data_IF_804413909611
#
_entry.id   IF_804413909611
#
_cell.length_a   1.000
_cell.length_b   1.000
_cell.length_c   1.000
_cell.angle_alpha   90.00
_cell.angle_beta   90.00
_cell.angle_gamma   90.00
#
_symmetry.space_group_name_H-M   'P 1'
#
loop_
_entity.id
_entity.type
_entity.pdbx_description
1 polymer ?
#
# COMPACT_ATOMS: atom_id res chain seq x y z
N UNK A 1 -7.51 -13.73 16.43
CA UNK A 1 -8.11 -13.20 16.37
C UNK A 1 -8.02 -12.10 14.83
N UNK A 2 -7.92 -12.69 13.65
CA UNK A 2 -7.31 -11.98 12.01
C UNK A 2 -8.09 -11.44 11.79
N UNK A 3 -7.58 -9.86 11.10
CA UNK A 3 -8.11 -8.92 10.11
C UNK A 3 -9.78 -8.65 10.01
N UNK A 4 -9.56 -7.19 10.38
CA UNK A 4 -11.55 -6.87 9.85
C UNK A 4 -12.51 -7.73 10.09
N UNK A 5 -12.79 -7.89 11.76
CA UNK A 5 -14.00 -8.70 11.89
C UNK A 5 -14.44 -8.08 13.26
N UNK A 6 -15.87 -8.13 13.72
CA UNK A 6 -16.07 -7.64 15.15
C UNK A 6 -15.68 -9.31 15.52
N UNK A 7 -15.74 -9.29 16.97
CA UNK A 7 -15.17 -10.20 17.47
C UNK A 7 -16.60 -11.14 18.07
N UNK A 8 -17.05 -12.61 17.21
CA UNK A 8 -17.69 -13.23 17.62
C UNK A 8 -17.02 -14.19 18.06
N UNK A 9 -18.19 -14.73 19.67
CA UNK A 9 -16.87 -16.08 20.47
C UNK A 9 -17.92 -17.73 19.43
N UNK A 10 -18.65 -17.32 18.67
CA UNK A 10 -18.99 -18.70 18.04
C UNK A 10 -18.22 -19.17 16.99
N UNK A 11 -18.16 -20.62 17.39
CA UNK A 11 -17.31 -21.34 15.56
C UNK A 11 -18.06 -21.21 14.69
N UNK A 12 -16.81 -21.32 13.81
CA UNK A 12 -17.30 -20.42 12.49
C UNK A 12 -18.29 -21.21 11.45
N UNK A 13 -18.15 -22.61 11.78
CA UNK A 13 -19.10 -23.87 10.57
C UNK A 13 -20.18 -23.60 11.38
N UNK A 14 -20.68 -22.71 12.68
CA UNK A 14 -21.96 -22.86 13.51
C UNK A 14 -22.49 -21.68 13.62
N UNK A 15 -21.97 -21.01 13.45
CA UNK A 15 -22.05 -19.12 12.79
C UNK A 15 -22.81 -18.84 11.84
N UNK A 16 -24.25 -18.67 11.69
CA UNK A 16 -25.48 -18.58 10.19
C UNK A 16 -24.62 -17.29 9.46
N UNK A 17 -24.83 -17.56 8.31
CA UNK A 17 -24.59 -16.81 7.31
C UNK A 17 -24.72 -15.57 7.48
N UNK A 18 -25.89 -14.91 7.32
CA UNK A 18 -26.32 -13.84 8.11
C UNK A 18 -25.89 -12.93 9.57
N UNK A 19 -25.09 -13.43 10.17
CA UNK A 19 -24.71 -13.20 10.87
C UNK A 19 -23.08 -13.29 11.14
N UNK A 20 -22.67 -13.54 10.55
CA UNK A 20 -21.06 -13.41 9.41
C UNK A 20 -21.26 -12.42 8.41
N UNK A 21 -22.01 -12.27 7.59
CA UNK A 21 -22.44 -11.30 7.16
C UNK A 21 -22.26 -9.50 7.54
N UNK A 22 -23.51 -9.67 9.17
CA UNK A 22 -23.45 -8.72 9.58
C UNK A 22 -22.54 -8.25 10.41
N UNK A 23 -22.03 -8.88 10.56
CA UNK A 23 -20.22 -8.45 11.54
C UNK A 23 -19.22 -8.28 10.55
N UNK A 24 -19.35 -8.46 9.32
CA UNK A 24 -18.23 -8.35 8.09
C UNK A 24 -18.68 -6.46 7.70
N UNK A 25 -20.06 -6.69 7.06
CA UNK A 25 -20.67 -5.57 6.83
C UNK A 25 -20.29 -3.99 7.06
N UNK A 26 -20.11 -3.61 8.63
CA UNK A 26 -19.76 -1.99 8.76
C UNK A 26 -18.41 -1.98 8.32
N UNK A 27 -17.40 -3.25 8.40
CA UNK A 27 -16.03 -3.08 8.42
C UNK A 27 -16.06 -2.70 6.80
N UNK A 28 -16.38 -3.55 5.94
CA UNK A 28 -16.41 -3.71 4.09
C UNK A 28 -16.72 -2.39 3.87
N UNK A 29 -18.22 -1.58 4.32
CA UNK A 29 -18.61 -0.45 4.12
C UNK A 29 -17.73 0.87 4.31
N UNK A 30 -17.10 0.47 5.55
CA UNK A 30 -15.95 1.73 5.79
C UNK A 30 -14.73 1.71 4.54
N UNK A 31 -14.65 0.30 4.29
CA UNK A 31 -13.69 0.19 3.65
C UNK A 31 -13.44 0.60 2.24
N UNK A 32 -14.75 0.85 1.42
CA UNK A 32 -15.19 0.69 0.33
C UNK A 32 -15.48 2.18 0.01
N UNK A 33 -16.08 3.20 1.20
CA UNK A 33 -16.00 4.27 1.42
C UNK A 33 -14.79 5.09 1.40
N UNK A 34 -13.54 4.06 2.43
CA UNK A 34 -12.13 4.76 2.50
C UNK A 34 -11.46 4.47 0.89
N UNK A 35 -12.45 3.57 -0.02
CA UNK A 35 -11.64 3.61 -0.90
C UNK A 35 -11.79 4.96 -2.55
N UNK A 36 -12.66 5.94 -1.78
CA UNK A 36 -13.48 6.78 -2.33
C UNK A 36 -12.41 7.41 -2.32
N UNK A 37 -11.62 7.82 -1.57
CA UNK A 37 -10.24 8.76 -1.15
C UNK A 37 -9.28 8.62 -1.92
N UNK A 38 -8.59 7.49 -2.15
CA UNK A 38 -8.13 6.93 -3.57
C UNK A 38 -8.40 7.30 -4.73
N UNK A 39 -9.76 7.05 -4.91
CA UNK A 39 -10.23 7.25 -6.45
C UNK A 39 -10.28 9.07 -6.35
N UNK A 40 -10.34 9.69 -5.42
CA UNK A 40 -10.24 11.00 -5.34
C UNK A 40 -9.16 11.79 -5.98
N UNK A 41 -7.79 10.55 -5.19
CA UNK A 41 -6.39 10.99 -5.75
C UNK A 41 -6.26 11.16 -7.12
N UNK A 42 -7.05 10.03 -7.89
CA UNK A 42 -6.74 10.04 -9.28
C UNK A 42 -7.67 10.97 -10.03
N UNK A 43 -8.56 11.24 -10.10
CA UNK A 43 -9.10 12.46 -10.16
C UNK A 43 -8.65 14.15 -10.10
N UNK A 44 -8.28 14.06 -8.70
CA UNK A 44 -6.91 15.33 -8.23
C UNK A 44 -5.68 15.05 -9.62
N UNK A 45 -5.67 14.09 -10.31
CA UNK A 45 -4.34 14.01 -11.48
C UNK A 45 -4.97 13.86 -12.84
N UNK A 46 -6.05 14.15 -12.75
CA UNK A 46 -6.90 13.76 -14.55
C UNK A 46 -6.21 14.83 -15.80
N UNK A 47 -5.59 16.07 -15.53
CA UNK A 47 -4.84 16.89 -16.40
C UNK A 47 -3.52 15.78 -16.78
N UNK A 48 -3.36 14.82 -15.93
CA UNK A 48 -2.32 13.80 -16.23
C UNK A 48 -2.23 12.74 -16.78
N UNK A 49 -3.60 12.33 -16.56
CA UNK A 49 -4.32 11.65 -17.52
C UNK A 49 -4.63 11.69 -18.85
N UNK A 50 -5.35 13.26 -19.08
CA UNK A 50 -5.91 13.70 -20.31
C UNK A 50 -5.21 14.43 -21.48
N UNK A 51 -3.98 15.20 -20.73
CA UNK A 51 -3.01 16.24 -21.46
C UNK A 51 -1.92 15.04 -22.80
N UNK A 52 -1.77 14.04 -22.43
CA UNK A 52 -1.31 12.64 -22.87
C UNK A 52 -2.07 11.48 -22.62
N UNK A 53 -2.89 11.60 -23.41
CA UNK A 53 -3.82 10.28 -23.54
C UNK A 53 -3.42 9.20 -23.74
N UNK A 54 -2.33 8.48 -24.08
CA UNK A 54 -1.65 7.32 -24.16
C UNK A 54 -0.63 7.18 -23.14
N UNK A 55 0.11 8.22 -22.62
CA UNK A 55 0.48 8.16 -21.19
C UNK A 55 -0.23 7.85 -20.32
N UNK A 56 -1.36 8.89 -19.88
CA UNK A 56 -2.58 8.86 -19.17
C UNK A 56 -3.50 7.04 -18.83
N UNK A 57 -3.72 6.15 -20.15
CA UNK A 57 -3.57 4.94 -19.98
C UNK A 57 -2.58 3.83 -20.04
N UNK A 58 -1.30 4.70 -20.28
CA UNK A 58 -0.58 3.88 -19.44
C UNK A 58 0.27 3.49 -18.33
N UNK A 59 -0.30 4.83 -17.52
CA UNK A 59 -0.25 5.08 -16.18
C UNK A 59 -1.18 4.60 -15.38
N UNK A 60 -2.40 4.45 -15.85
CA UNK A 60 -3.50 3.63 -15.37
C UNK A 60 -3.48 2.14 -15.29
N UNK A 61 -2.82 1.80 -16.30
CA UNK A 61 -2.99 0.41 -16.54
C UNK A 61 -1.80 -0.06 -15.37
N UNK A 62 -0.94 0.60 -14.84
CA UNK A 62 0.15 0.28 -13.90
C UNK A 62 -0.30 0.57 -12.69
N UNK A 63 -1.36 1.48 -12.19
CA UNK A 63 -1.92 1.45 -11.12
C UNK A 63 -2.25 0.24 -10.10
N UNK A 64 -3.04 -0.90 -10.73
CA UNK A 64 -3.29 -1.92 -9.76
C UNK A 64 -1.78 -2.69 -9.30
N UNK A 65 -1.05 -2.77 -10.50
CA UNK A 65 0.50 -3.41 -10.10
C UNK A 65 0.99 -2.73 -8.99
N UNK A 66 1.13 -1.34 -9.20
CA UNK A 66 1.81 -1.02 -7.87
C UNK A 66 1.25 -0.45 -6.72
N UNK A 67 -0.05 -0.23 -6.64
CA UNK A 67 -0.66 -0.41 -5.51
C UNK A 67 -0.30 -1.93 -4.72
N UNK A 68 -0.68 -3.01 -5.40
CA UNK A 68 -0.56 -4.38 -5.17
C UNK A 68 0.73 -4.92 -4.55
N UNK A 69 2.02 -4.44 -5.19
CA UNK A 69 3.36 -4.42 -4.75
C UNK A 69 3.43 -3.71 -3.65
N UNK A 70 3.09 -2.27 -3.94
CA UNK A 70 3.12 -1.46 -2.53
C UNK A 70 2.48 -1.88 -0.89
N UNK A 71 1.06 -2.85 -1.34
CA UNK A 71 0.50 -3.30 -0.06
C UNK A 71 0.95 -4.45 0.60
N UNK A 72 1.69 -5.23 -0.53
CA UNK A 72 2.63 -6.69 -0.35
C UNK A 72 3.62 -6.16 0.66
N UNK A 73 4.04 -5.21 0.50
CA UNK A 73 5.36 -4.84 1.16
C UNK A 73 5.29 -4.70 2.34
N UNK A 74 4.08 -3.67 2.51
CA UNK A 74 3.80 -3.30 3.45
C UNK A 74 3.21 -4.33 4.91
N UNK A 75 2.39 -4.87 3.98
CA UNK A 75 1.82 -6.45 4.84
C UNK A 75 2.57 -6.96 5.48
N UNK A 76 3.87 -7.33 4.83
CA UNK A 76 4.86 -8.11 5.18
C UNK A 76 5.67 -7.68 6.04
N UNK A 77 6.54 -6.28 6.16
CA UNK A 77 6.93 -5.40 7.17
C UNK A 77 6.04 -5.57 8.56
N UNK A 78 4.94 -5.48 8.29
CA UNK A 78 3.69 -5.49 9.54
C UNK A 78 3.82 -6.79 10.09
N UNK A 79 3.62 -7.88 9.31
CA UNK A 79 3.50 -9.27 10.03
C UNK A 79 4.67 -8.98 10.54
N UNK A 80 5.43 -9.05 10.31
CA UNK A 80 7.18 -9.14 10.92
C UNK A 80 7.60 -8.57 12.01
N UNK A 81 6.69 -7.25 12.34
CA UNK A 81 6.70 -6.24 13.30
C UNK A 81 5.67 -6.50 14.65
N UNK A 82 4.70 -7.01 13.90
CA UNK A 82 3.27 -7.84 15.08
C UNK A 82 4.07 -9.35 15.17
N UNK A 83 4.87 -10.13 14.82
CA UNK A 83 5.32 -11.21 15.17
C UNK A 83 6.33 -10.72 16.22
N UNK A 84 7.48 -9.67 15.98
CA UNK A 84 8.48 -9.25 16.74
C UNK A 84 7.69 -8.38 18.36
N UNK A 85 6.52 -7.74 18.05
CA UNK A 85 6.14 -7.52 19.66
C UNK A 85 5.32 -8.48 20.07
N UNK A 86 4.70 -9.26 19.55
CA UNK A 86 3.83 -11.18 20.31
C UNK A 86 5.22 -11.69 20.98
N UNK A 87 6.36 -11.74 20.35
CA UNK A 87 7.83 -12.43 20.89
C UNK A 87 8.23 -11.52 22.17
N UNK A 88 8.02 -10.36 21.84
CA UNK A 88 8.88 -9.58 23.21
C UNK A 88 10.25 -9.20 22.28
N UNK A 89 10.50 -9.17 21.19
CA UNK A 89 11.70 -8.89 20.67
C UNK A 89 11.90 -7.71 20.04
N UNK A 90 10.46 -6.52 19.73
CA UNK A 90 10.99 -5.38 19.32
C UNK A 90 9.87 -4.97 20.78
N UNK A 91 10.05 -3.49 21.04
CA UNK A 91 9.28 -2.89 21.68
C UNK A 91 9.15 -1.09 21.35
N UNK A 92 7.60 -0.19 21.12
CA UNK A 92 7.55 0.72 21.28
C UNK A 92 9.00 1.53 21.12
N UNK A 93 9.43 1.85 21.69
CA UNK A 93 11.61 2.15 22.39
C UNK A 93 11.88 1.84 21.46
N UNK A 94 11.86 0.84 20.21
CA UNK A 94 12.62 0.41 19.02
C UNK A 94 12.58 0.85 18.01
N UNK A 95 10.98 1.75 17.97
CA UNK A 95 10.40 2.12 16.48
C UNK A 95 11.64 2.83 15.78
N UNK A 96 12.48 3.77 16.01
CA UNK A 96 13.25 4.18 15.34
C UNK A 96 14.40 3.19 14.76
N UNK A 97 14.83 2.07 15.49
CA UNK A 97 16.00 0.92 15.11
C UNK A 97 15.10 0.29 14.13
N UNK A 98 13.60 -0.12 14.39
CA UNK A 98 13.15 -1.00 13.49
C UNK A 98 12.96 0.19 11.79
N UNK A 99 12.77 1.06 12.14
CA UNK A 99 12.23 1.92 11.13
C UNK A 99 13.78 1.96 9.94
N UNK A 100 15.08 2.21 11.14
CA UNK A 100 16.06 2.57 9.95
C UNK A 100 16.41 0.93 9.65
N UNK A 101 16.07 -0.54 10.00
CA UNK A 101 16.38 -1.75 9.30
C UNK A 101 14.97 -1.98 8.72
N UNK A 102 14.33 -1.21 8.41
CA UNK A 102 13.01 -1.90 7.14
C UNK A 102 13.50 -0.80 6.14
N UNK A 103 14.02 0.48 6.69
CA UNK A 103 14.68 0.92 5.64
C UNK A 103 15.35 1.11 4.42
N UNK A 104 16.70 0.08 4.95
CA UNK A 104 17.54 -0.95 4.18
C UNK A 104 16.94 -2.02 3.63
N UNK A 105 16.12 -2.17 4.30
CA UNK A 105 15.48 -3.80 3.38
C UNK A 105 14.94 -3.22 2.55
N UNK A 106 14.04 -1.98 2.59
CA UNK A 106 13.13 -1.26 1.83
C UNK A 106 14.24 -0.77 0.33
N UNK A 107 15.37 -0.32 0.37
CA UNK A 107 16.73 0.39 -0.38
C UNK A 107 16.75 -0.84 -1.60
N UNK A 108 17.19 -2.35 -0.87
CA UNK A 108 17.14 -3.34 -2.02
C UNK A 108 16.29 -3.81 -1.93
N UNK A 109 15.43 -4.27 -1.34
CA UNK A 109 14.01 -4.92 -2.36
C UNK A 109 13.21 -4.13 -3.19
N UNK A 110 13.51 -2.89 -2.88
CA UNK A 110 12.75 -1.54 -3.71
C UNK A 110 13.64 -1.37 -4.99
N UNK A 111 15.08 -1.37 -5.00
CA UNK A 111 15.79 -1.28 -6.13
C UNK A 111 15.63 -2.71 -7.02
N UNK A 112 15.69 -3.90 -6.66
CA UNK A 112 15.37 -5.12 -7.26
C UNK A 112 14.20 -5.07 -8.02
N UNK A 113 12.99 -4.64 -7.08
CA UNK A 113 11.46 -4.57 -7.52
C UNK A 113 11.62 -3.58 -8.88
N UNK A 114 11.90 -2.42 -8.73
CA UNK A 114 12.28 -0.96 -10.09
C UNK A 114 13.21 -2.08 -11.06
N UNK A 115 14.33 -2.40 -10.89
CA UNK A 115 14.69 -2.64 -11.67
C UNK A 115 14.00 -3.22 -12.79
N UNK A 116 13.68 -4.67 -11.75
CA UNK A 116 12.50 -6.11 -12.71
C UNK A 116 11.31 -5.38 -13.49
N UNK A 117 10.85 -4.23 -12.69
CA UNK A 117 9.74 -3.27 -13.31
C UNK A 117 10.02 -2.83 -14.59
N UNK A 118 10.93 -2.16 -14.22
CA UNK A 118 11.20 -1.87 -15.56
C UNK A 118 11.32 -2.55 -16.92
N UNK A 119 11.79 -3.40 -16.99
CA UNK A 119 12.25 -4.67 -18.10
C UNK A 119 11.15 -5.43 -17.83
N UNK A 120 9.98 -5.97 -17.21
CA UNK A 120 8.47 -6.06 -17.51
C UNK A 120 8.06 -5.17 -18.15
N UNK A 121 7.91 -3.67 -17.95
CA UNK A 121 7.15 -2.59 -18.28
C UNK A 121 7.53 -2.55 -19.82
N UNK A 122 8.38 -2.28 -19.99
CA UNK A 122 9.48 -2.21 -21.22
C UNK A 122 9.27 -3.42 -22.58
N UNK A 123 9.33 -4.91 -22.06
CA UNK A 123 9.45 -5.54 -23.01
C UNK A 123 8.03 -6.11 -22.91
N UNK A 124 7.56 -5.94 -22.20
CA UNK A 124 6.15 -7.39 -21.70
C UNK A 124 4.64 -6.53 -22.24
N UNK A 125 4.73 -4.92 -22.10
CA UNK A 125 3.57 -3.90 -22.69
C UNK A 125 4.16 -3.35 -23.77
N UNK A 126 3.02 -2.76 -24.51
CA UNK A 126 3.68 -1.73 -25.80
C UNK A 126 3.91 -0.12 -24.88
N UNK A 127 4.29 0.16 -24.27
CA UNK A 127 4.57 1.05 -23.52
C UNK A 127 5.95 1.76 -23.92
N UNK A 128 6.07 3.14 -23.44
CA UNK A 128 7.74 3.46 -23.97
C UNK A 128 8.52 3.20 -22.61
N UNK A 129 10.01 3.50 -22.91
CA UNK A 129 10.71 3.32 -22.00
C UNK A 129 10.25 5.01 -20.73
N UNK A 130 9.73 5.84 -21.24
CA UNK A 130 9.74 6.75 -20.25
C UNK A 130 8.95 6.02 -19.61
N UNK A 131 8.02 6.03 -19.57
CA UNK A 131 6.78 5.13 -18.80
C UNK A 131 7.32 4.14 -17.81
N UNK A 132 8.13 2.85 -18.69
CA UNK A 132 8.70 2.15 -17.76
C UNK A 132 9.57 2.66 -16.59
N UNK A 133 10.32 3.83 -16.94
CA UNK A 133 11.37 4.75 -16.03
C UNK A 133 10.23 5.48 -15.06
N UNK A 134 9.27 6.08 -14.86
CA UNK A 134 7.84 6.45 -14.41
C UNK A 134 7.99 5.77 -13.39
N UNK A 135 7.08 4.46 -13.57
CA UNK A 135 6.44 3.75 -13.31
C UNK A 135 7.45 2.98 -12.18
N UNK A 136 8.73 2.72 -12.54
CA UNK A 136 9.68 1.80 -11.93
C UNK A 136 10.70 3.01 -10.84
N UNK A 137 10.79 3.93 -10.82
CA UNK A 137 11.00 4.92 -9.92
C UNK A 137 9.79 5.03 -9.04
N UNK A 138 8.54 5.36 -9.47
CA UNK A 138 7.43 5.51 -8.69
C UNK A 138 7.56 3.77 -7.70
N UNK A 139 7.87 2.84 -8.25
CA UNK A 139 7.99 1.78 -7.45
C UNK A 139 8.88 1.68 -6.15
N UNK A 140 9.97 2.40 -6.24
CA UNK A 140 10.85 2.11 -5.72
C UNK A 140 10.76 2.97 -4.41
N UNK A 141 9.84 4.18 -4.68
CA UNK A 141 9.33 4.75 -3.47
C UNK A 141 8.64 4.51 -2.91
N UNK A 142 7.39 4.02 -3.38
CA UNK A 142 6.09 3.28 -3.03
C UNK A 142 7.43 1.47 -2.22
N UNK A 143 7.76 1.09 -2.20
CA UNK A 143 8.05 0.37 -1.63
C UNK A 143 8.89 1.11 -0.26
N UNK A 144 9.76 1.72 -0.17
CA UNK A 144 10.28 2.28 0.82
C UNK A 144 9.00 2.92 1.82
N UNK A 145 7.93 3.61 1.48
CA UNK A 145 6.72 4.35 2.09
C UNK A 145 5.98 3.03 2.53
N UNK A 146 5.86 1.88 1.81
CA UNK A 146 5.01 0.73 2.81
C UNK A 146 5.69 -0.08 3.69
N UNK A 147 6.86 -0.02 3.89
CA UNK A 147 7.86 -0.92 4.50
C UNK A 147 7.53 0.20 5.76
N UNK A 148 7.83 1.39 5.54
CA UNK A 148 8.01 2.17 6.80
C UNK A 148 6.46 2.01 7.89
N UNK A 149 5.84 2.51 6.68
CA UNK A 149 3.64 2.37 6.98
C UNK A 149 3.86 1.17 7.84
N UNK A 150 4.15 0.11 6.82
CA UNK A 150 3.74 -1.29 7.50
C UNK A 150 4.45 -1.47 9.03
N UNK A 151 6.06 -1.15 9.26
CA UNK A 151 6.45 -1.41 10.44
C UNK A 151 6.06 -0.33 11.35
N UNK A 152 5.93 0.87 11.12
CA UNK A 152 5.03 1.75 12.08
C UNK A 152 4.12 1.23 12.66
N UNK A 153 2.46 1.14 11.84
CA UNK A 153 1.10 1.03 12.03
C UNK A 153 1.02 0.05 13.57
N UNK A 154 2.08 -1.44 13.52
CA UNK A 154 1.62 -2.31 14.41
C UNK A 154 2.25 -1.31 15.89
N UNK A 155 3.57 -1.44 16.14
CA UNK A 155 3.63 -0.35 17.32
C UNK A 155 3.18 0.83 17.85
N UNK A 156 2.45 2.05 16.85
CA UNK A 156 1.65 2.67 17.28
C UNK A 156 0.57 2.23 17.80
N UNK A 157 -0.22 1.55 16.99
CA UNK A 157 -1.69 0.61 18.05
C UNK A 157 -1.45 -0.25 18.97
N UNK A 158 -0.30 -0.50 18.99
CA UNK A 158 0.18 -0.94 20.95
C UNK A 158 0.31 0.07 21.66
N UNK A 159 0.53 1.43 21.04
CA UNK A 159 1.08 2.43 21.76
C UNK A 159 -0.21 3.26 22.36
N UNK A 160 -1.51 3.12 21.78
CA UNK A 160 -2.61 3.29 21.71
C UNK A 160 -3.54 2.32 22.79
N UNK A 161 -2.94 1.16 22.92
CA UNK A 161 -3.89 -0.03 23.54
C UNK A 161 -5.17 -0.63 22.48
N UNK A 162 -4.78 -0.58 20.95
CA UNK A 162 -5.27 -1.49 20.15
C UNK A 162 -4.56 -2.64 19.94
N UNK A 163 -5.65 -3.72 19.25
CA UNK A 163 -4.59 -4.97 18.34
C UNK A 163 -4.13 -4.44 17.04
N UNK A 164 -3.20 -4.84 17.33
CA UNK A 164 -1.82 -4.52 15.77
C UNK A 164 -2.54 -5.22 14.84
N UNK A 165 -2.71 -6.46 15.24
CA UNK A 165 -3.34 -7.93 13.96
C UNK A 165 -4.66 -7.31 13.29
N UNK A 166 -5.82 -6.25 14.37
CA UNK A 166 -6.86 -6.14 14.23
C UNK A 166 -7.23 -5.13 12.78
N UNK A 167 -6.18 -3.91 13.24
CA UNK A 167 -5.57 -2.63 12.58
C UNK A 167 -4.64 -2.81 11.18
N UNK A 168 -3.86 -3.36 11.22
CA UNK A 168 -2.91 -3.43 10.38
C UNK A 168 -2.73 -3.72 9.30
N UNK A 169 -3.64 -4.91 8.42
CA UNK A 169 -3.69 -5.22 7.27
C UNK A 169 -4.73 -3.97 6.34
N UNK A 170 -5.57 -3.53 6.65
CA UNK A 170 -6.94 -3.04 5.97
C UNK A 170 -6.05 -1.40 6.03
N UNK A 171 -5.93 -1.19 7.36
CA UNK A 171 -5.29 0.47 6.98
C UNK A 171 -3.68 0.70 6.24
N UNK A 172 -2.98 -0.30 6.27
CA UNK A 172 -1.91 -0.33 5.76
C UNK A 172 -2.01 -0.20 4.06
N UNK A 173 -3.22 -1.37 3.80
CA UNK A 173 -3.34 -1.04 2.66
C UNK A 173 -4.01 0.56 1.60
N UNK A 174 -4.89 0.93 2.05
CA UNK A 174 -5.27 1.81 2.02
C UNK A 174 -4.49 3.51 2.04
N UNK A 175 -3.63 3.24 3.16
CA UNK A 175 -2.60 4.61 3.23
C UNK A 175 -1.12 3.93 1.77
N UNK A 176 -1.04 2.75 2.21
CA UNK A 176 -0.10 2.47 0.94
C UNK A 176 -0.70 3.08 -0.85
N UNK A 177 -2.03 2.23 -0.72
CA UNK A 177 -2.64 3.18 -2.26
C UNK A 177 -2.06 4.61 -2.35
N UNK A 178 -2.91 5.32 -1.39
CA UNK A 178 -3.07 6.47 -1.52
C UNK A 178 -1.45 7.12 -1.63
N UNK A 179 -0.37 6.91 -1.06
CA UNK A 179 1.01 7.22 -0.87
C UNK A 179 1.37 6.78 -2.35
N UNK A 180 1.30 5.90 -2.95
CA UNK A 180 1.61 5.15 -4.07
C UNK A 180 1.13 5.90 -5.17
N UNK A 181 0.04 6.39 -5.33
CA UNK A 181 -1.11 7.03 -6.84
C UNK A 181 -0.30 8.45 -6.38
N UNK A 182 -0.45 9.38 -5.09
CA UNK A 182 0.39 10.51 -4.93
C UNK A 182 2.24 10.25 -5.79
N UNK A 183 2.84 9.62 -5.04
CA UNK A 183 4.20 9.41 -5.96
C UNK A 183 4.17 9.28 -7.23
N UNK A 184 3.43 8.40 -7.67
CA UNK A 184 3.00 7.76 -9.14
C UNK A 184 2.66 9.19 -10.16
N UNK A 185 1.80 9.73 -9.57
CA UNK A 185 1.14 10.81 -10.43
C UNK A 185 2.47 12.31 -10.05
N UNK A 186 2.63 12.67 -8.98
CA UNK A 186 3.76 13.36 -8.68
C UNK A 186 5.14 13.21 -9.69
N UNK A 187 5.68 11.95 -9.73
CA UNK A 187 7.10 11.94 -10.41
C UNK A 187 5.95 11.78 -11.88
N UNK A 188 5.48 11.65 -12.45
CA UNK A 188 4.63 11.51 -13.61
C UNK A 188 4.81 13.24 -14.55
N UNK A 189 4.01 13.62 -13.51
CA UNK A 189 4.02 15.10 -13.46
C UNK A 189 5.24 16.17 -13.75
N UNK A 190 6.24 15.94 -12.82
CA UNK A 190 7.14 16.65 -12.83
C UNK A 190 8.41 15.89 -14.48
N UNK A 191 7.89 14.68 -14.74
CA UNK A 191 8.79 14.50 -15.62
C UNK A 191 8.77 14.32 -17.16
N UNK A 192 6.93 14.28 -17.00
CA UNK A 192 6.39 14.84 -18.49
C UNK A 192 6.44 16.35 -18.75
N UNK A 193 6.59 17.00 -17.30
CA UNK A 193 5.96 18.37 -17.38
C UNK A 193 4.73 18.65 -17.98
N UNK A 194 4.05 18.03 -16.98
CA UNK A 194 2.49 18.30 -17.20
C UNK A 194 1.94 19.50 -16.62
N UNK A 195 1.54 20.27 -16.60
CA UNK A 195 0.55 21.65 -16.00
C UNK A 195 -0.50 20.67 -15.42
N UNK A 196 -0.70 20.76 -13.52
CA UNK A 196 -1.93 20.83 -12.66
C UNK A 196 -2.66 22.19 -13.01
N UNK A 197 -3.67 21.55 -13.65
CA UNK A 197 -4.76 22.65 -13.17
C UNK A 197 -6.22 22.51 -12.34
#
# INVERSE_FOLDING_TARGET
>A
KMAAMLPSDDEYLKTSVLKLARNRLPWLLILMISATFTGMIITNFESVLTNAAEIGVALVACIPMLMDTGGNCGAQASTLAIRGLALGEISIKDLGRVLWKEFRVAIICGAVLAVANFFRVWLITPYDQSVALVVSVSMFFTVIIAKAIGCTLPLLAKAIHLDPALMASPIITTLVDACSLTILFTIATSYFHIALH
#
